data_IF_695673900529
#
_entry.id   IF_695673900529
#
_cell.length_a   1.000
_cell.length_b   1.000
_cell.length_c   1.000
_cell.angle_alpha   90.00
_cell.angle_beta   90.00
_cell.angle_gamma   90.00
#
_symmetry.space_group_name_H-M   'P 1'
#
loop_
_entity.id
_entity.type
_entity.pdbx_description
1 polymer ?
#
# COMPACT_ATOMS: atom_id res chain seq x y z
N UNK A 1 -70.50 0.48 -45.24
CA UNK A 1 -70.23 -1.07 -44.65
C UNK A 1 -69.64 -1.89 -45.73
N UNK A 2 -68.89 -2.47 -45.93
CA UNK A 2 -68.01 -2.52 -45.09
C UNK A 2 -66.74 -1.57 -45.06
N UNK A 3 -65.15 -1.34 -45.01
CA UNK A 3 -64.49 -1.95 -44.43
C UNK A 3 -62.82 -1.53 -43.61
N UNK A 4 -62.16 -1.66 -43.53
CA UNK A 4 -60.83 -1.84 -43.16
C UNK A 4 -59.90 -2.47 -44.42
N UNK A 5 -58.71 -2.07 -44.09
CA UNK A 5 -57.32 -2.96 -43.67
C UNK A 5 -56.54 -2.21 -43.12
N UNK A 6 -56.43 -2.71 -41.74
CA UNK A 6 -54.33 -2.73 -41.10
C UNK A 6 -53.35 -2.18 -41.92
N UNK A 7 -52.49 -1.42 -40.67
CA UNK A 7 -51.06 -1.45 -41.11
C UNK A 7 -50.23 -1.44 -39.50
N UNK A 8 -49.64 -2.28 -39.50
CA UNK A 8 -49.14 -2.49 -38.52
C UNK A 8 -47.71 -1.48 -37.99
N UNK A 9 -47.29 -1.41 -36.67
CA UNK A 9 -46.36 -0.79 -36.13
C UNK A 9 -45.57 -1.29 -34.98
N UNK A 10 -44.55 -2.21 -35.25
CA UNK A 10 -43.79 -3.04 -34.18
C UNK A 10 -42.67 -2.37 -33.18
N UNK A 11 -42.93 -2.47 -32.17
CA UNK A 11 -42.33 -1.62 -31.33
C UNK A 11 -42.63 -1.99 -29.54
N UNK A 12 -41.96 -2.56 -28.65
CA UNK A 12 -40.30 -2.58 -28.46
C UNK A 12 -40.14 -3.71 -27.71
N UNK A 13 -38.90 -5.08 -28.20
CA UNK A 13 -38.78 -6.05 -27.25
C UNK A 13 -37.63 -5.05 -25.49
N UNK A 14 -37.87 -5.37 -24.78
CA UNK A 14 -37.59 -4.93 -23.30
C UNK A 14 -36.93 -6.15 -23.03
N UNK A 15 -35.17 -6.27 -23.55
CA UNK A 15 -34.20 -6.99 -22.98
C UNK A 15 -33.82 -6.81 -21.42
N UNK A 16 -34.23 -7.34 -20.49
CA UNK A 16 -33.70 -6.92 -18.73
C UNK A 16 -32.29 -7.72 -18.66
N UNK A 17 -31.20 -7.20 -18.96
CA UNK A 17 -30.45 -7.57 -18.66
C UNK A 17 -30.01 -7.69 -17.25
N UNK A 18 -30.47 -9.01 -16.32
CA UNK A 18 -29.53 -8.95 -15.21
C UNK A 18 -28.15 -8.79 -15.42
N UNK A 19 -27.75 -8.00 -14.78
CA UNK A 19 -26.34 -7.85 -14.50
C UNK A 19 -26.37 -8.88 -13.18
N UNK A 20 -24.86 -9.91 -13.63
CA UNK A 20 -24.64 -10.49 -12.30
C UNK A 20 -23.63 -9.33 -11.63
N UNK A 21 -24.53 -9.20 -10.34
CA UNK A 21 -23.20 -8.17 -8.72
C UNK A 21 -22.48 -9.58 -8.44
N UNK A 22 -21.48 -9.78 -9.48
CA UNK A 22 -20.30 -10.24 -8.80
C UNK A 22 -19.78 -9.77 -7.50
N UNK A 23 -19.26 -9.43 -6.76
CA UNK A 23 -19.02 -9.20 -4.99
C UNK A 23 -17.62 -8.62 -5.91
N UNK A 24 -17.76 -7.41 -5.50
CA UNK A 24 -16.63 -6.50 -5.63
C UNK A 24 -15.94 -6.73 -4.46
N UNK A 25 -14.89 -7.73 -4.66
CA UNK A 25 -13.54 -7.75 -3.95
C UNK A 25 -13.20 -6.72 -2.87
N UNK A 26 -13.55 -6.57 -1.65
CA UNK A 26 -13.01 -5.09 -1.57
C UNK A 26 -11.57 -5.15 -1.35
N UNK A 27 -11.06 -4.60 -2.13
CA UNK A 27 -10.04 -3.95 -2.55
C UNK A 27 -9.62 -3.25 -1.21
N UNK A 28 -8.96 -3.26 -0.16
CA UNK A 28 -8.79 -2.63 0.90
C UNK A 28 -7.58 -1.37 0.60
N UNK A 29 -8.35 -0.46 -0.18
CA UNK A 29 -7.48 0.95 -0.30
C UNK A 29 -7.33 1.36 0.63
N UNK A 30 -5.60 0.84 1.25
CA UNK A 30 -4.63 1.16 1.99
C UNK A 30 -4.47 2.30 1.08
N UNK A 31 -4.37 3.49 2.41
CA UNK A 31 -3.84 4.82 1.56
C UNK A 31 -2.29 4.77 0.83
N UNK A 32 -2.19 5.98 -0.17
CA UNK A 32 -1.25 5.03 -1.14
C UNK A 32 0.46 5.50 -0.59
N UNK A 33 0.24 5.48 0.58
CA UNK A 33 1.45 5.82 1.72
C UNK A 33 3.03 4.83 1.37
N UNK A 34 2.77 3.32 0.60
CA UNK A 34 3.94 2.54 -0.18
C UNK A 34 4.51 3.59 -1.05
N UNK A 35 4.06 4.27 -1.71
CA UNK A 35 4.91 5.12 -2.69
C UNK A 35 4.61 3.84 -4.41
N UNK A 36 4.51 4.47 -5.24
CA UNK A 36 4.14 4.67 -6.97
C UNK A 36 5.55 3.99 -7.80
N UNK A 37 6.19 4.23 -7.23
CA UNK A 37 7.55 4.41 -8.28
C UNK A 37 8.95 4.01 -7.22
N UNK A 38 10.31 3.65 -7.66
CA UNK A 38 11.23 3.26 -6.71
C UNK A 38 11.96 4.44 -5.89
N UNK A 39 12.11 5.83 -6.49
CA UNK A 39 12.31 6.80 -6.05
C UNK A 39 11.37 7.10 -4.89
N UNK A 40 10.43 6.44 -4.44
CA UNK A 40 8.96 7.17 -3.34
C UNK A 40 10.13 6.15 -1.79
N UNK A 41 10.66 5.13 -2.45
CA UNK A 41 11.26 4.55 -0.90
C UNK A 41 12.91 5.06 -0.94
N UNK A 42 13.08 4.66 0.57
CA UNK A 42 14.56 5.44 0.97
C UNK A 42 15.18 3.77 0.33
N UNK A 43 15.17 2.55 1.09
CA UNK A 43 15.92 1.63 0.90
C UNK A 43 15.20 0.25 -0.23
N UNK A 44 15.88 -0.48 -0.61
CA UNK A 44 15.12 -1.71 -1.86
C UNK A 44 14.48 -2.68 -0.48
N UNK A 45 15.17 -2.93 0.67
CA UNK A 45 14.35 -3.97 2.07
C UNK A 45 12.67 -3.17 1.92
N UNK A 46 12.80 -2.25 2.01
CA UNK A 46 11.46 -1.35 2.32
C UNK A 46 10.24 -1.59 1.29
N UNK A 47 10.92 -0.81 -0.67
CA UNK A 47 10.29 -1.45 -1.46
C UNK A 47 9.46 -2.78 -1.71
N UNK A 48 10.66 -3.83 -1.59
CA UNK A 48 10.73 -5.01 -1.75
C UNK A 48 9.11 -5.87 -0.48
N UNK A 49 9.43 -4.98 1.04
CA UNK A 49 8.33 -5.16 1.70
C UNK A 49 6.78 -4.56 0.73
N UNK A 50 6.85 -3.80 0.86
CA UNK A 50 5.55 -3.25 0.18
C UNK A 50 5.10 -3.66 -1.07
N UNK A 51 5.97 -4.41 -1.94
CA UNK A 51 5.82 -5.42 -2.87
C UNK A 51 4.94 -6.61 -2.41
N UNK A 52 5.71 -7.31 -1.83
CA UNK A 52 5.60 -8.72 -1.00
C UNK A 52 4.14 -8.38 -0.15
N UNK A 53 3.69 -7.11 0.72
CA UNK A 53 2.71 -6.81 1.28
C UNK A 53 1.43 -6.34 -0.04
N UNK A 54 1.65 -6.38 -1.11
CA UNK A 54 0.43 -5.72 -2.07
C UNK A 54 0.17 -4.39 -1.94
N UNK A 55 0.88 -3.73 -1.34
CA UNK A 55 1.04 -2.22 -1.05
C UNK A 55 1.58 -1.09 -1.69
N UNK A 56 2.61 -1.50 -2.82
CA UNK A 56 3.39 -1.04 -3.88
C UNK A 56 2.85 -1.82 -5.22
N UNK A 57 2.55 -1.01 -6.32
CA UNK A 57 1.81 -1.61 -7.26
C UNK A 57 3.09 -2.47 -7.92
N UNK A 58 2.61 -3.45 -8.79
CA UNK A 58 3.78 -3.91 -9.56
C UNK A 58 4.95 -3.14 -10.30
N UNK A 59 4.43 -2.41 -10.77
CA UNK A 59 5.85 -1.12 -11.41
C UNK A 59 6.90 -1.15 -10.72
N UNK A 60 6.97 -1.59 -9.35
CA UNK A 60 8.27 -1.31 -8.52
C UNK A 60 9.12 -2.68 -8.77
N UNK A 61 8.51 -3.89 -9.33
CA UNK A 61 9.18 -4.68 -9.98
C UNK A 61 9.10 -5.02 -11.37
N UNK A 62 9.85 -3.96 -12.36
CA UNK A 62 9.27 -3.60 -13.59
C UNK A 62 9.38 -4.84 -14.80
N UNK A 63 10.47 -5.54 -14.61
CA UNK A 63 10.74 -6.71 -15.07
C UNK A 63 10.03 -7.99 -14.62
N UNK A 64 9.52 -7.95 -13.23
CA UNK A 64 8.76 -9.14 -12.96
C UNK A 64 9.39 -10.39 -12.28
N UNK A 65 10.82 -10.37 -12.00
CA UNK A 65 12.08 -11.38 -11.48
C UNK A 65 11.40 -11.62 -9.92
N UNK A 66 10.73 -10.81 -9.04
CA UNK A 66 10.44 -10.89 -7.75
C UNK A 66 11.38 -9.69 -7.00
N UNK A 67 12.21 -9.30 -7.52
CA UNK A 67 12.81 -8.19 -6.64
C UNK A 67 12.44 -6.93 -7.56
N UNK A 68 11.95 -5.82 -5.96
CA UNK A 68 11.07 -5.04 -6.44
C UNK A 68 12.86 -3.77 -6.78
N UNK A 69 12.88 -2.75 -7.10
CA UNK A 69 13.34 -1.46 -7.10
C UNK A 69 14.85 -2.35 -6.73
N UNK A 70 16.00 -2.85 -7.71
CA UNK A 70 17.09 -3.64 -7.04
C UNK A 70 17.84 -2.55 -7.12
N UNK A 71 18.22 -1.47 -8.06
CA UNK A 71 19.37 -0.22 -7.84
C UNK A 71 18.77 0.44 -6.81
N UNK A 72 18.18 0.46 -5.64
CA UNK A 72 17.76 1.10 -4.37
C UNK A 72 19.12 0.12 -3.48
N UNK A 73 19.24 1.28 -2.57
CA UNK A 73 20.52 0.64 -1.37
C UNK A 73 19.82 -0.52 -0.29
N UNK A 74 20.68 -1.06 -0.02
CA UNK A 74 20.18 -2.20 0.93
C UNK A 74 20.71 -1.55 2.57
N UNK A 75 21.49 -0.26 2.73
CA UNK A 75 22.09 0.16 3.69
C UNK A 75 20.34 0.84 4.89
N UNK A 76 20.43 0.63 5.89
CA UNK A 76 19.71 1.06 6.98
C UNK A 76 20.36 2.53 7.34
N UNK A 77 19.31 3.59 7.54
CA UNK A 77 19.73 4.73 8.29
C UNK A 77 20.29 4.46 9.44
N UNK A 78 21.53 4.85 9.97
CA UNK A 78 22.18 4.85 11.74
C UNK A 78 21.93 6.11 12.21
N UNK A 79 21.40 6.84 12.05
CA UNK A 79 21.91 8.20 12.79
C UNK A 79 20.95 8.83 13.61
N UNK A 80 21.24 9.92 14.10
CA UNK A 80 20.37 9.90 15.24
C UNK A 80 19.92 9.22 16.45
N UNK A 81 18.61 9.62 16.84
CA UNK A 81 18.04 8.41 17.95
C UNK A 81 16.82 8.36 17.83
N UNK A 82 16.49 6.73 18.64
CA UNK A 82 15.16 6.66 18.84
C UNK A 82 14.27 7.47 19.41
N UNK A 83 13.48 8.10 19.20
CA UNK A 83 12.22 8.74 20.20
C UNK A 83 10.91 8.17 20.47
N UNK A 84 10.68 6.90 19.95
CA UNK A 84 9.67 6.32 20.29
C UNK A 84 9.75 4.63 19.82
N UNK A 85 8.85 4.06 20.05
CA UNK A 85 8.90 2.39 19.61
C UNK A 85 7.64 1.98 19.67
N UNK A 86 7.05 1.22 18.98
CA UNK A 86 5.73 0.20 19.49
C UNK A 86 5.66 -1.23 18.86
N UNK A 87 5.06 -1.87 19.11
CA UNK A 87 4.94 -3.61 18.46
C UNK A 87 3.70 -3.55 18.34
N UNK A 88 3.82 -4.54 16.62
CA UNK A 88 2.73 -4.42 15.95
C UNK A 88 2.80 -6.23 15.42
N UNK A 89 1.87 -7.40 15.65
CA UNK A 89 1.73 -8.37 15.34
C UNK A 89 1.12 -8.89 13.82
N UNK A 90 2.11 -9.75 12.94
CA UNK A 90 1.37 -10.03 11.84
C UNK A 90 1.03 -11.82 12.26
N UNK A 91 0.10 -12.38 12.45
CA UNK A 91 -0.11 -13.69 12.24
C UNK A 91 0.52 -14.16 13.41
N UNK A 92 1.84 -14.84 13.42
CA UNK A 92 3.28 -15.46 14.07
C UNK A 92 4.75 -14.12 13.93
N UNK A 93 4.37 -12.91 13.13
CA UNK A 93 5.66 -12.37 12.98
C UNK A 93 5.54 -11.37 13.58
N UNK A 94 6.51 -11.18 14.90
CA UNK A 94 6.36 -9.55 15.50
C UNK A 94 7.19 -8.73 14.95
N UNK A 95 6.78 -7.24 15.15
CA UNK A 95 7.29 -6.39 14.53
C UNK A 95 7.60 -5.22 15.28
N UNK A 96 8.84 -4.65 15.22
CA UNK A 96 9.23 -3.84 15.83
C UNK A 96 8.95 -2.07 14.93
N UNK A 97 8.16 -0.69 15.48
CA UNK A 97 7.97 -0.01 14.54
C UNK A 97 8.84 1.43 15.78
N UNK A 98 9.68 1.96 15.17
CA UNK A 98 10.20 2.95 15.78
C UNK A 98 10.67 4.15 15.31
N UNK A 99 10.59 5.31 15.82
CA UNK A 99 10.44 6.35 15.04
C UNK A 99 12.25 7.16 15.89
N UNK A 100 12.96 7.17 14.94
CA UNK A 100 14.45 8.06 14.82
C UNK A 100 14.48 9.49 14.73
N UNK A 101 15.07 10.30 15.25
CA UNK A 101 15.07 11.45 15.10
C UNK A 101 16.69 12.01 15.09
N UNK A 102 17.13 12.31 13.67
CA UNK A 102 18.46 13.10 13.17
C UNK A 102 18.52 14.72 13.50
N UNK A 103 17.56 15.04 13.03
CA UNK A 103 17.21 16.94 13.93
C UNK A 103 15.45 17.08 13.52
N UNK A 104 14.83 18.18 13.82
CA UNK A 104 13.70 18.45 14.31
C UNK A 104 13.13 18.48 13.12
N UNK A 105 14.03 18.18 11.72
CA UNK A 105 13.16 18.32 10.84
C UNK A 105 13.46 16.60 9.38
N UNK A 106 14.24 16.03 10.13
CA UNK A 106 14.59 14.99 9.57
C UNK A 106 14.28 13.82 10.65
N UNK A 107 13.14 12.68 10.71
CA UNK A 107 12.71 12.23 11.44
C UNK A 107 12.52 11.15 10.30
N UNK A 108 12.08 9.47 10.61
CA UNK A 108 12.51 8.07 9.90
C UNK A 108 11.76 7.00 10.80
N UNK A 109 11.21 6.29 9.94
CA UNK A 109 10.83 5.35 10.57
C UNK A 109 11.81 4.05 10.59
N UNK A 110 12.14 3.37 11.33
CA UNK A 110 12.73 2.12 11.06
C UNK A 110 11.83 1.21 11.58
N UNK A 111 11.44 0.18 10.73
CA UNK A 111 10.88 -1.13 11.02
C UNK A 111 11.47 -2.41 10.90
N UNK A 112 11.30 -3.33 12.09
CA UNK A 112 11.97 -4.19 12.16
C UNK A 112 11.24 -5.42 12.64
N UNK A 113 11.76 -6.80 11.79
CA UNK A 113 10.52 -7.81 12.28
C UNK A 113 11.69 -8.55 13.12
N UNK A 114 10.56 -9.68 13.82
CA UNK A 114 11.42 -11.41 14.39
C UNK A 114 11.59 -12.26 13.35
N UNK A 115 11.84 -11.95 11.79
CA UNK A 115 12.57 -12.85 10.92
C UNK A 115 13.62 -12.46 10.55
N UNK A 116 13.62 -11.42 10.75
CA UNK A 116 14.90 -10.28 10.10
C UNK A 116 15.12 -9.24 9.33
N UNK A 117 13.52 -9.09 9.14
CA UNK A 117 13.61 -7.78 8.16
C UNK A 117 13.92 -6.48 9.24
N UNK A 118 14.85 -5.44 8.43
CA UNK A 118 15.31 -4.49 8.84
C UNK A 118 15.03 -3.52 7.64
N UNK A 119 14.35 -2.14 8.28
CA UNK A 119 14.44 -1.14 7.29
C UNK A 119 14.27 0.18 7.87
N UNK A 120 14.72 1.21 6.61
CA UNK A 120 14.50 2.62 6.94
C UNK A 120 13.69 3.10 6.43
N UNK A 121 12.79 4.29 6.08
CA UNK A 121 11.72 5.01 5.26
C UNK A 121 12.90 6.54 5.24
N UNK A 122 11.73 7.00 4.17
CA UNK A 122 12.55 8.55 4.02
C UNK A 122 12.09 9.51 5.06
N UNK A 123 12.10 10.53 5.41
CA UNK A 123 12.24 11.16 6.35
C UNK A 123 10.81 11.95 6.28
N UNK A 124 10.23 12.32 7.28
CA UNK A 124 8.90 13.02 7.79
C UNK A 124 9.27 14.34 8.50
N UNK A 125 8.82 15.74 7.71
CA UNK A 125 9.26 16.78 8.45
C UNK A 125 9.43 16.88 9.77
N UNK A 126 8.33 16.18 10.69
CA UNK A 126 8.33 15.92 12.03
C UNK A 126 7.93 14.51 12.57
N UNK A 127 8.22 14.77 14.24
CA UNK A 127 7.52 13.89 14.90
C UNK A 127 6.57 13.12 14.68
N UNK A 128 5.32 14.37 14.32
CA UNK A 128 3.98 13.98 14.66
C UNK A 128 3.67 13.50 13.31
N UNK A 129 4.09 13.83 12.10
CA UNK A 129 3.68 12.92 11.20
C UNK A 129 4.39 11.52 10.69
N UNK A 130 6.01 11.51 11.39
CA UNK A 130 6.40 10.24 11.34
C UNK A 130 5.29 9.44 12.52
N UNK A 131 5.09 9.89 13.48
CA UNK A 131 4.23 8.79 14.61
C UNK A 131 3.00 8.95 13.94
N UNK A 132 2.16 9.56 13.33
CA UNK A 132 0.81 9.43 12.80
C UNK A 132 0.87 8.25 11.05
N UNK A 133 1.83 8.37 10.35
CA UNK A 133 2.50 7.23 9.64
C UNK A 133 2.51 6.36 10.04
N UNK A 134 3.45 5.75 11.37
CA UNK A 134 3.52 4.71 11.71
C UNK A 134 2.03 3.86 12.30
N UNK A 135 0.99 4.61 12.80
CA UNK A 135 -0.41 4.81 13.30
C UNK A 135 -1.05 4.48 12.57
N UNK A 136 -1.52 4.85 11.66
CA UNK A 136 -1.88 4.87 10.49
C UNK A 136 -2.16 4.14 9.55
N UNK A 137 -0.64 3.78 8.88
CA UNK A 137 -0.58 3.30 7.71
C UNK A 137 -0.03 1.37 8.39
N UNK A 138 1.77 1.87 9.32
CA UNK A 138 2.29 0.43 9.33
C UNK A 138 1.40 -0.36 10.69
N UNK A 139 1.40 0.25 11.89
CA UNK A 139 0.03 -0.77 12.40
C UNK A 139 -1.19 -1.57 12.07
N UNK A 140 -1.75 -0.38 11.05
CA UNK A 140 -2.93 -0.94 10.32
C UNK A 140 -2.72 -2.10 9.65
N UNK A 141 -1.44 -2.34 8.82
CA UNK A 141 -0.95 -3.15 7.53
C UNK A 141 -0.82 -4.69 8.24
N UNK A 142 -0.57 -4.12 9.57
CA UNK A 142 0.46 -5.14 10.78
C UNK A 142 -0.58 -6.31 11.62
N UNK A 143 -1.40 -5.30 12.26
CA UNK A 143 -2.81 -5.93 12.66
C UNK A 143 -3.87 -6.48 11.56
#
# INVERSE_FOLDING_TARGET
MPAQPSRTATALSLNLIMLLAAPLAKAQTLPPYAGTQCFHFATQPEAQWHYYMGTAPATVDADRDGIACPALTQGIRQEGSRIFSNQANRRTERFTLEVWRVSTTDVYLRIKSSSGLDFTTRSFPSDREAREHMRTYYQNLLN
#
